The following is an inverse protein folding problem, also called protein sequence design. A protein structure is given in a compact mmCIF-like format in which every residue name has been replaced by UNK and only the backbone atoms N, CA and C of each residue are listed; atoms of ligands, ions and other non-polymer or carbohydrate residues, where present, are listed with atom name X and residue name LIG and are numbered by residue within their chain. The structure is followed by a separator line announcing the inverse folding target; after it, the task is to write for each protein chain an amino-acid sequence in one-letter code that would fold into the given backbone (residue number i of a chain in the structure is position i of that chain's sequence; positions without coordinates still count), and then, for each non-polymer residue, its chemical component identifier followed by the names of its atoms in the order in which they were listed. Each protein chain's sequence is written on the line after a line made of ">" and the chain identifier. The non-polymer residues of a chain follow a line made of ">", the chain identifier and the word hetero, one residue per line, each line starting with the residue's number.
data_IF_664186664329
#
_entry.id   IF_664186664329
#
_cell.length_a   1.000
_cell.length_b   1.000
_cell.length_c   1.000
_cell.angle_alpha   90.00
_cell.angle_beta   90.00
_cell.angle_gamma   90.00
#
_symmetry.space_group_name_H-M   'P 1'
#
loop_
_entity.id
_entity.type
_entity.pdbx_description
1 polymer ?
#
# COMPACT_ATOMS: atom_id res chain seq x y z
N UNK A 1 -35.13 -4.17 -1.39
CA UNK A 1 -34.20 -3.33 -1.39
C UNK A 1 -33.03 -3.31 -0.93
N UNK A 2 -31.93 -3.95 -2.34
CA UNK A 2 -31.04 -4.44 -1.87
C UNK A 2 -29.63 -4.65 -3.34
N UNK A 3 -30.36 -3.63 -4.29
CA UNK A 3 -29.56 -3.72 -5.41
C UNK A 3 -28.48 -2.66 -5.53
N UNK A 4 -29.01 -1.62 -4.81
CA UNK A 4 -27.67 -0.43 -4.88
C UNK A 4 -26.36 -0.54 -4.01
N UNK A 5 -27.14 -1.00 -2.38
CA UNK A 5 -26.05 -1.04 -1.57
C UNK A 5 -24.95 -1.97 -2.08
N UNK A 6 -25.54 -3.35 -2.98
CA UNK A 6 -24.33 -4.28 -2.94
C UNK A 6 -23.91 -4.01 -3.92
N UNK A 7 -24.19 -3.17 -4.91
CA UNK A 7 -23.14 -2.37 -6.14
C UNK A 7 -22.30 -1.65 -5.25
N UNK A 8 -22.36 -0.77 -4.96
CA UNK A 8 -21.68 0.21 -4.12
C UNK A 8 -20.27 -0.71 -3.59
N UNK A 9 -20.50 -1.62 -2.86
CA UNK A 9 -20.12 -2.26 -2.26
C UNK A 9 -18.61 -2.96 -2.69
N UNK A 10 -19.35 -3.60 -3.87
CA UNK A 10 -18.64 -4.81 -4.78
C UNK A 10 -17.70 -3.79 -5.40
N UNK A 11 -17.67 -2.50 -5.72
CA UNK A 11 -17.18 -1.49 -6.30
C UNK A 11 -15.96 -0.61 -5.48
N UNK A 12 -16.10 -0.80 -4.12
CA UNK A 12 -15.35 0.19 -3.56
C UNK A 12 -14.50 -1.60 -2.74
N UNK A 13 -14.88 -3.04 -2.95
CA UNK A 13 -14.03 -3.93 -2.90
C UNK A 13 -13.17 -3.93 -4.21
N UNK A 14 -13.29 -3.74 -5.86
CA UNK A 14 -12.59 -4.08 -6.59
C UNK A 14 -11.93 -2.85 -6.45
N UNK A 15 -12.29 -1.73 -6.38
CA UNK A 15 -10.93 -0.54 -6.42
C UNK A 15 -9.95 -1.16 -5.21
N UNK A 16 -10.48 -1.30 -4.07
CA UNK A 16 -9.36 -1.65 -3.46
C UNK A 16 -8.56 -2.67 -3.67
N UNK A 17 -8.92 -3.61 -4.17
CA UNK A 17 -8.50 -4.57 -4.76
C UNK A 17 -6.95 -4.13 -5.60
N UNK A 18 -7.78 -3.21 -6.52
CA UNK A 18 -6.74 -2.91 -7.79
C UNK A 18 -5.88 -1.55 -7.40
N UNK A 19 -6.39 -0.97 -6.06
CA UNK A 19 -4.76 -0.07 -5.23
C UNK A 19 -3.66 -1.00 -4.37
N UNK A 20 -4.29 -1.84 -3.55
CA UNK A 20 -3.28 -2.88 -3.33
C UNK A 20 -2.44 -3.81 -4.46
N UNK A 21 -3.19 -4.20 -5.67
CA UNK A 21 -2.06 -4.48 -6.98
C UNK A 21 -0.90 -3.61 -7.08
N UNK A 22 -1.34 -2.40 -7.54
CA UNK A 22 -0.36 -1.45 -7.42
C UNK A 22 0.62 -0.59 -6.49
N UNK A 23 0.46 -0.96 -5.17
CA UNK A 23 0.96 -0.86 -3.95
C UNK A 23 1.98 -2.10 -4.24
N UNK A 24 1.29 -3.05 -4.19
CA UNK A 24 2.80 -4.82 -4.64
C UNK A 24 3.79 -4.39 -5.80
N UNK A 25 3.39 -3.31 -6.94
CA UNK A 25 3.85 -2.73 -7.78
C UNK A 25 4.73 -1.88 -7.50
N UNK A 26 5.13 -1.13 -6.85
CA UNK A 26 5.43 0.09 -6.07
C UNK A 26 6.52 -0.60 -4.91
N UNK A 27 6.54 -1.58 -4.23
CA UNK A 27 7.25 -2.64 -3.78
C UNK A 27 8.20 -3.17 -4.54
N UNK A 28 7.95 -3.57 -5.67
CA UNK A 28 8.25 -4.39 -6.43
C UNK A 28 9.74 -3.60 -6.57
N UNK A 29 9.00 -1.98 -7.56
CA UNK A 29 10.01 -0.80 -8.29
C UNK A 29 11.06 -0.22 -7.32
N UNK A 30 10.86 -0.57 -5.92
CA UNK A 30 11.29 0.25 -4.41
C UNK A 30 12.60 -0.92 -3.89
N UNK A 31 12.56 -1.92 -4.26
CA UNK A 31 14.00 -2.60 -4.12
C UNK A 31 14.12 -3.87 -5.07
N UNK A 32 15.36 -4.46 -5.18
CA UNK A 32 15.93 -5.32 -5.96
C UNK A 32 15.07 -6.77 -6.06
N UNK A 33 15.48 -6.76 -4.74
CA UNK A 33 14.57 -8.07 -4.29
C UNK A 33 12.95 -7.85 -3.08
N UNK A 34 12.04 -6.95 -3.47
CA UNK A 34 11.12 -6.62 -3.21
C UNK A 34 10.10 -7.91 -2.97
N UNK A 35 10.12 -9.02 -4.37
CA UNK A 35 9.57 -10.23 -4.74
C UNK A 35 9.76 -11.43 -3.13
N UNK A 36 10.90 -11.20 -2.91
CA UNK A 36 11.73 -12.22 -2.26
C UNK A 36 11.01 -11.66 -0.69
N UNK A 37 11.18 -10.63 -0.47
CA UNK A 37 10.40 -9.74 1.05
C UNK A 37 8.86 -9.78 1.12
N UNK A 38 8.33 -9.88 0.34
CA UNK A 38 6.97 -10.20 -0.14
C UNK A 38 6.55 -11.29 0.34
N UNK A 39 7.15 -12.27 -0.10
CA UNK A 39 7.54 -13.71 -0.01
C UNK A 39 7.47 -13.99 1.41
N UNK A 40 8.83 -13.51 2.06
CA UNK A 40 9.52 -13.80 3.41
C UNK A 40 8.64 -13.62 4.55
N UNK A 41 7.41 -12.33 4.21
CA UNK A 41 6.94 -11.88 5.19
C UNK A 41 5.53 -12.31 5.03
N UNK A 42 4.97 -13.21 3.85
CA UNK A 42 3.96 -14.02 3.75
C UNK A 42 3.76 -15.46 4.60
N UNK A 43 5.22 -16.02 4.21
CA UNK A 43 5.65 -17.33 4.85
C UNK A 43 6.07 -17.84 6.27
N UNK A 44 6.08 -16.23 6.53
CA UNK A 44 6.28 -15.74 8.57
C UNK A 44 4.87 -15.70 8.65
N UNK A 45 3.66 -15.44 8.16
CA UNK A 45 2.23 -15.76 8.45
C UNK A 45 2.27 -13.78 8.78
N UNK A 46 2.77 -13.40 8.94
CA UNK A 46 3.00 -11.75 9.23
C UNK A 46 1.72 -10.94 8.56
N UNK A 47 1.99 -11.02 7.04
CA UNK A 47 1.17 -10.02 6.39
C UNK A 47 0.65 -10.80 4.89
N UNK A 48 -0.51 -11.06 4.56
CA UNK A 48 -0.61 -11.24 3.11
C UNK A 48 -0.14 -10.15 2.15
N UNK A 49 0.13 -10.17 0.70
CA UNK A 49 -0.06 -9.04 0.07
C UNK A 49 -1.33 -8.65 -0.43
N UNK A 50 -2.17 -9.50 -0.58
CA UNK A 50 -3.54 -8.74 -0.53
C UNK A 50 -4.09 -8.33 0.47
N UNK A 51 -3.22 -7.81 1.50
CA UNK A 51 -4.03 -7.02 2.37
C UNK A 51 -3.15 -6.17 3.40
N UNK A 52 -1.89 -5.77 2.58
CA UNK A 52 -0.94 -4.60 2.61
C UNK A 52 -1.71 -2.94 2.83
N UNK A 53 -2.35 -2.52 1.85
CA UNK A 53 -3.05 -1.85 1.93
C UNK A 53 -4.65 -1.63 3.02
N UNK A 54 -5.06 -3.23 3.77
CA UNK A 54 -5.95 -3.24 4.77
C UNK A 54 -5.02 -3.11 6.34
N UNK A 55 -3.51 -3.03 6.34
CA UNK A 55 -2.35 -2.81 7.04
C UNK A 55 -1.16 -2.92 6.89
N UNK A 56 -1.07 -1.38 6.50
CA UNK A 56 -0.03 -1.07 5.93
C UNK A 56 1.01 -0.77 7.49
N UNK A 57 0.85 -0.45 8.59
CA UNK A 57 1.20 -0.47 9.79
C UNK A 57 1.95 -1.90 10.17
N UNK A 58 1.14 -2.98 9.77
CA UNK A 58 2.18 -4.68 10.39
C UNK A 58 3.21 -4.53 9.06
N UNK A 59 2.65 -4.12 7.63
CA UNK A 59 3.89 -4.07 6.49
C UNK A 59 5.19 -3.12 6.98
N UNK A 60 4.88 -2.08 7.82
CA UNK A 60 6.22 -1.37 7.74
C UNK A 60 6.57 -1.84 9.03
N UNK A 61 6.06 -2.13 10.30
CA UNK A 61 6.87 -2.90 11.63
C UNK A 61 7.55 -4.39 11.06
N UNK A 62 7.24 -4.59 10.09
CA UNK A 62 7.76 -6.08 9.68
C UNK A 62 9.38 -6.14 8.72
N UNK A 63 8.67 -5.19 8.15
CA UNK A 63 9.92 -4.62 6.93
C UNK A 63 11.16 -3.66 8.22
N UNK A 64 10.96 -2.79 8.87
CA UNK A 64 11.96 -2.52 10.19
C UNK A 64 12.25 -3.45 10.87
N UNK A 65 11.93 -4.87 11.34
CA UNK A 65 12.08 -6.12 11.69
C UNK A 65 13.00 -6.28 11.17
N UNK A 66 12.54 -6.45 9.99
CA UNK A 66 14.21 -7.26 8.69
C UNK A 66 14.89 -6.93 8.08
N UNK A 67 15.27 -4.84 8.06
CA UNK A 67 15.93 -3.98 7.37
C UNK A 67 16.45 -3.19 8.83
N UNK A 68 15.94 -2.83 9.98
CA UNK A 68 16.57 -2.20 10.99
C UNK A 68 16.19 -0.61 9.99
N UNK A 69 17.15 -0.04 10.43
CA UNK A 69 16.83 1.31 10.42
C UNK A 69 17.05 1.39 8.28
N UNK A 70 17.45 0.31 7.80
CA UNK A 70 17.25 0.92 6.45
C UNK A 70 16.02 0.58 6.12
N UNK A 71 14.79 0.40 6.61
CA UNK A 71 13.51 0.31 6.49
C UNK A 71 13.15 0.82 5.95
N UNK A 72 13.41 2.59 6.46
CA UNK A 72 12.90 3.56 6.56
C UNK A 72 13.13 4.49 4.65
N UNK A 73 14.00 4.35 4.46
CA UNK A 73 14.25 4.72 3.02
C UNK A 73 13.72 3.94 1.84
N UNK A 74 13.60 2.18 2.48
CA UNK A 74 12.53 1.84 1.78
C UNK A 74 11.30 2.27 2.01
N UNK A 75 10.15 2.51 2.98
CA UNK A 75 9.25 2.98 3.40
C UNK A 75 9.20 3.94 2.42
N UNK A 76 9.96 4.97 2.24
CA UNK A 76 9.69 6.35 2.10
C UNK A 76 9.43 6.08 0.25
N UNK A 77 10.46 5.54 -0.54
CA UNK A 77 10.36 5.39 -1.68
C UNK A 77 9.34 4.81 -2.40
N UNK A 78 8.95 3.31 -1.43
CA UNK A 78 7.19 2.73 -1.71
C UNK A 78 6.56 3.94 -1.59
N UNK A 79 6.31 4.96 -0.99
CA UNK A 79 5.45 5.79 -0.99
C UNK A 79 5.75 6.74 -2.07
N UNK A 80 6.56 7.57 -1.88
CA UNK A 80 6.78 8.11 -3.98
C UNK A 80 6.35 7.10 -5.05
N UNK A 81 6.64 6.16 -4.90
CA UNK A 81 6.30 4.97 -6.11
C UNK A 81 4.46 4.92 -6.06
N UNK A 82 4.20 4.65 -4.99
CA UNK A 82 2.96 4.56 -5.15
C UNK A 82 2.33 5.78 -5.98
N UNK A 83 2.17 7.24 -5.23
CA UNK A 83 1.97 8.31 -5.38
C UNK A 83 1.74 8.43 -7.05
N UNK A 84 3.20 8.31 -7.32
CA UNK A 84 3.39 8.30 -8.60
C UNK A 84 2.82 7.34 -9.73
N UNK A 85 2.58 6.16 -9.00
CA UNK A 85 1.96 4.84 -10.12
C UNK A 85 0.52 5.35 -10.68
N UNK A 86 -0.05 6.19 -9.08
CA UNK A 86 -1.57 6.72 -9.18
C UNK A 86 -2.14 7.91 -9.78
N UNK A 87 -0.76 8.57 -10.46
CA UNK A 87 -0.79 9.97 -10.64
C UNK A 87 -1.34 10.70 -9.80
N UNK A 88 -0.77 10.86 -8.80
CA UNK A 88 -1.39 11.47 -7.38
C UNK A 88 -0.24 12.84 -6.82
N UNK A 89 -0.34 13.53 -6.28
CA UNK A 89 0.27 14.74 -5.93
C UNK A 89 0.87 14.13 -4.43
N UNK A 90 2.39 13.60 -4.20
CA UNK A 90 2.63 13.77 -2.51
C UNK A 90 3.40 15.15 -2.19
N UNK A 91 2.78 15.58 -1.38
CA UNK A 91 3.34 16.27 -0.44
C UNK A 91 4.29 16.33 0.59
N UNK A 92 5.42 16.20 -0.02
CA UNK A 92 6.27 15.61 1.27
C UNK A 92 6.75 16.81 1.88
N UNK A 93 6.13 17.73 2.54
CA UNK A 93 5.86 18.48 3.19
C UNK A 93 5.13 18.13 4.83
N UNK A 94 4.05 16.98 4.65
CA UNK A 94 3.61 16.55 5.27
C UNK A 94 4.24 15.29 5.90
N UNK A 95 4.52 15.36 7.04
CA UNK A 95 5.59 14.64 7.86
C UNK A 95 4.70 13.28 8.22
N UNK A 96 3.66 12.62 7.06
CA UNK A 96 3.34 11.48 7.07
C UNK A 96 3.87 10.18 7.23
N UNK A 97 3.74 9.70 8.24
CA UNK A 97 4.05 8.36 8.67
C UNK A 97 3.82 7.36 7.52
N UNK A 98 4.46 6.31 7.03
CA UNK A 98 4.41 5.22 5.73
C UNK A 98 2.81 4.77 5.70
N UNK A 99 1.97 4.60 6.81
CA UNK A 99 0.67 4.13 7.22
C UNK A 99 -0.50 5.41 6.88
N UNK A 100 -0.17 6.77 7.21
CA UNK A 100 -0.57 7.33 6.98
C UNK A 100 -0.36 8.01 5.24
N UNK A 101 0.42 7.39 4.85
CA UNK A 101 0.60 8.23 3.44
C UNK A 101 -0.19 6.84 2.58
N UNK A 102 -0.20 5.63 2.61
CA UNK A 102 -0.84 4.73 2.04
C UNK A 102 -2.08 4.96 2.10
N UNK A 103 -2.63 5.12 3.50
CA UNK A 103 -4.31 5.39 3.71
C UNK A 103 -4.50 6.68 2.84
N UNK A 104 -3.48 7.67 2.97
CA UNK A 104 -3.85 8.87 1.94
C UNK A 104 -4.08 8.49 0.93
N UNK A 105 -3.28 7.93 0.07
CA UNK A 105 -3.11 7.05 -1.68
C UNK A 105 -4.44 6.46 -1.74
N UNK A 106 -4.78 5.79 -0.69
CA UNK A 106 -6.24 5.06 -1.09
C UNK A 106 -7.58 6.14 -1.07
N UNK A 107 -7.55 6.62 -0.28
CA UNK A 107 -8.48 8.02 -0.14
C UNK A 107 -8.58 8.77 -1.79
N UNK A 108 -7.75 9.39 -2.00
CA UNK A 108 -7.38 10.41 -3.28
C UNK A 108 -7.86 9.28 -4.18
N UNK A 109 -7.51 8.00 -4.33
CA UNK A 109 -7.68 7.10 -4.98
C UNK A 109 -8.86 6.45 -5.78
N UNK A 110 -9.59 6.11 -4.50
CA UNK A 110 -11.18 6.25 -4.36
C UNK A 110 -11.84 7.49 -4.82
N UNK A 111 -11.49 8.67 -4.62
CA UNK A 111 -11.80 9.97 -4.89
C UNK A 111 -11.99 10.61 -6.56
N UNK A 112 -10.32 9.83 -6.93
CA UNK A 112 -10.23 10.18 -8.48
C UNK A 112 -11.14 9.28 -9.30
N UNK A 113 -11.78 8.19 -8.62
CA UNK A 113 -12.45 7.19 -8.96
C UNK A 113 -13.83 6.39 -8.99
N UNK A 114 -14.51 8.21 -8.55
CA UNK A 114 -16.00 8.44 -8.32
C UNK A 114 -15.76 9.21 -10.01
#
# INVERSE_FOLDING_TARGET
>A
MGGEEGLASFDEAEKRRRFNRILIESIYSSMEFGEVVLRFLELRGSIKRDKIADKPEVFASELESLLGDGARIILERIVKNIYSNLNLEYEETAKKSFPESIRDALKKYREKTE
#
